data_IF_241162290936
#
_entry.id   IF_241162290936
#
_cell.length_a   1.000
_cell.length_b   1.000
_cell.length_c   1.000
_cell.angle_alpha   90.00
_cell.angle_beta   90.00
_cell.angle_gamma   90.00
#
_symmetry.space_group_name_H-M   'P 1'
#
loop_
_entity.id
_entity.type
_entity.pdbx_description
1 polymer ?
#
# COMPACT_ATOMS: atom_id res chain seq x y z
N UNK A 1 -31.38 15.89 -24.49
CA UNK A 1 -32.16 16.65 -22.92
C UNK A 1 -32.20 15.46 -22.08
N UNK A 2 -31.48 15.14 -20.82
CA UNK A 2 -31.85 13.90 -20.03
C UNK A 2 -30.66 14.83 -18.97
N UNK A 3 -30.49 15.89 -18.21
CA UNK A 3 -29.69 16.23 -16.85
C UNK A 3 -30.38 17.24 -16.16
N UNK A 4 -31.87 16.71 -15.71
CA UNK A 4 -32.34 17.49 -14.71
C UNK A 4 -33.33 16.57 -13.89
N UNK A 5 -32.49 15.43 -13.79
CA UNK A 5 -33.00 14.22 -12.66
C UNK A 5 -32.03 14.34 -10.96
N UNK A 6 -31.11 14.88 -10.70
CA UNK A 6 -30.73 14.25 -9.90
C UNK A 6 -30.36 15.41 -8.29
N UNK A 7 -31.07 15.72 -8.59
CA UNK A 7 -31.28 17.00 -7.34
C UNK A 7 -32.20 17.40 -7.00
N UNK A 8 -33.48 16.20 -6.83
CA UNK A 8 -34.87 16.94 -6.40
C UNK A 8 -35.26 15.78 -5.45
N UNK A 9 -34.27 14.65 -5.71
CA UNK A 9 -34.86 13.67 -4.25
C UNK A 9 -34.18 13.48 -2.88
N UNK A 10 -33.24 14.80 -2.35
CA UNK A 10 -32.60 15.22 -1.77
C UNK A 10 -33.81 15.85 -0.45
N UNK A 11 -34.64 16.85 -1.32
CA UNK A 11 -35.62 17.33 -0.42
C UNK A 11 -36.63 16.77 0.22
N UNK A 12 -37.01 15.77 0.45
CA UNK A 12 -38.02 15.13 1.13
C UNK A 12 -37.66 13.80 1.86
N UNK A 13 -36.60 13.31 1.91
CA UNK A 13 -35.86 12.50 3.13
C UNK A 13 -36.92 13.29 4.44
N UNK A 14 -36.90 11.69 5.06
CA UNK A 14 -36.80 12.33 6.99
C UNK A 14 -35.76 12.78 6.97
N UNK A 15 -35.65 13.92 8.05
CA UNK A 15 -34.72 14.51 8.89
C UNK A 15 -33.48 13.22 9.16
N UNK A 16 -33.54 12.52 9.73
CA UNK A 16 -32.58 11.33 9.87
C UNK A 16 -31.63 11.20 8.86
N UNK A 17 -32.89 10.74 7.66
CA UNK A 17 -31.80 9.97 6.59
C UNK A 17 -31.53 11.23 5.84
N UNK A 18 -31.85 12.22 5.88
CA UNK A 18 -31.40 13.23 5.38
C UNK A 18 -29.59 13.38 6.22
N UNK A 19 -29.44 13.49 7.29
CA UNK A 19 -28.38 13.10 8.06
C UNK A 19 -27.19 12.16 8.28
N UNK A 20 -27.95 10.79 8.12
CA UNK A 20 -27.22 10.12 7.93
C UNK A 20 -26.90 10.02 6.28
N UNK A 21 -27.46 10.10 5.04
CA UNK A 21 -27.02 10.92 3.86
C UNK A 21 -25.50 11.81 3.92
N UNK A 22 -26.04 12.91 4.57
CA UNK A 22 -24.66 13.76 4.65
C UNK A 22 -23.49 13.51 5.16
N UNK A 23 -23.85 12.53 6.30
CA UNK A 23 -22.47 11.53 6.95
C UNK A 23 -21.86 10.74 5.77
N UNK A 24 -22.46 9.82 5.31
CA UNK A 24 -22.17 9.47 3.95
C UNK A 24 -20.88 9.79 3.07
N UNK A 25 -22.08 10.68 2.77
CA UNK A 25 -20.89 12.06 1.86
C UNK A 25 -19.99 12.39 2.34
N UNK A 26 -19.65 12.82 3.70
CA UNK A 26 -18.55 13.18 4.54
C UNK A 26 -17.80 12.29 4.36
N UNK A 27 -18.07 10.98 5.07
CA UNK A 27 -16.90 9.81 4.83
C UNK A 27 -16.64 9.81 3.27
N UNK A 28 -17.00 9.63 2.36
CA UNK A 28 -16.91 9.39 1.33
C UNK A 28 -15.76 10.31 0.58
N UNK A 29 -15.71 12.19 1.14
CA UNK A 29 -14.91 13.16 0.79
C UNK A 29 -13.94 12.60 1.83
N UNK A 30 -13.83 12.11 3.26
CA UNK A 30 -12.67 12.29 3.96
C UNK A 30 -11.73 10.87 3.23
N UNK A 31 -12.72 10.17 2.72
CA UNK A 31 -11.50 8.61 2.17
C UNK A 31 -11.12 8.72 1.16
N UNK A 32 -11.55 10.13 0.19
CA UNK A 32 -11.16 10.49 -0.88
C UNK A 32 -9.67 11.28 -0.98
N UNK A 33 -10.36 12.26 0.25
CA UNK A 33 -8.70 12.91 0.99
C UNK A 33 -7.47 12.16 0.93
N UNK A 34 -7.70 10.85 1.85
CA UNK A 34 -7.17 9.65 2.05
C UNK A 34 -6.65 8.89 1.15
N UNK A 35 -7.08 8.51 0.05
CA UNK A 35 -6.81 8.53 -1.05
C UNK A 35 -5.46 8.80 -1.95
N UNK A 36 -6.26 10.06 -2.11
CA UNK A 36 -5.53 11.35 -2.52
C UNK A 36 -3.76 11.37 -1.97
N UNK A 37 -3.42 11.54 -0.69
CA UNK A 37 -2.72 11.51 0.57
C UNK A 37 -1.86 10.11 0.58
N UNK A 38 -2.41 9.48 0.03
CA UNK A 38 -2.26 7.84 0.46
C UNK A 38 -0.42 7.76 0.92
N UNK A 39 0.61 8.42 0.32
CA UNK A 39 1.90 7.89 0.28
C UNK A 39 2.22 9.25 1.26
N UNK A 40 1.62 10.35 1.32
CA UNK A 40 2.10 11.54 2.05
C UNK A 40 2.76 10.99 3.23
N UNK A 41 4.18 11.62 3.95
CA UNK A 41 5.11 11.22 4.61
C UNK A 41 4.62 12.11 5.95
N UNK A 42 3.78 13.81 5.96
CA UNK A 42 3.40 14.66 6.92
C UNK A 42 3.23 13.61 8.28
N UNK A 43 3.83 13.99 9.43
CA UNK A 43 3.52 13.38 10.78
C UNK A 43 4.25 14.85 11.81
N UNK A 44 3.59 14.25 12.83
CA UNK A 44 4.14 15.21 14.01
C UNK A 44 4.32 14.27 15.12
N UNK A 45 5.51 13.85 16.15
CA UNK A 45 6.39 13.29 17.12
C UNK A 45 4.92 13.80 18.07
N UNK A 46 4.02 13.48 18.68
CA UNK A 46 3.21 13.20 19.98
C UNK A 46 4.38 12.82 21.05
N UNK A 47 4.82 11.68 21.38
CA UNK A 47 5.76 11.30 22.12
C UNK A 47 6.84 10.93 21.49
N UNK A 48 8.32 11.80 22.01
CA UNK A 48 9.66 11.42 21.31
C UNK A 48 10.01 10.55 22.66
N UNK A 49 10.36 9.27 21.93
CA UNK A 49 11.60 8.30 22.71
C UNK A 49 12.98 8.01 22.48
N UNK A 50 13.57 8.80 22.46
CA UNK A 50 14.96 8.69 21.93
C UNK A 50 15.49 7.16 22.27
N UNK A 51 15.67 6.07 21.35
CA UNK A 51 16.66 5.11 21.58
C UNK A 51 17.71 4.76 20.73
N UNK A 52 18.66 5.55 20.25
CA UNK A 52 20.17 5.26 20.01
C UNK A 52 20.86 4.08 19.85
N UNK A 53 20.58 3.33 19.00
CA UNK A 53 20.94 3.89 17.70
C UNK A 53 19.81 3.35 16.41
N UNK A 54 18.02 3.02 17.13
CA UNK A 54 17.37 2.95 16.29
C UNK A 54 16.33 3.87 16.09
N UNK A 55 15.98 4.05 14.75
CA UNK A 55 15.29 5.33 14.24
C UNK A 55 13.74 5.27 14.84
N UNK A 56 13.86 6.99 15.24
CA UNK A 56 12.48 7.37 15.94
C UNK A 56 11.22 6.60 15.73
N UNK A 57 11.01 6.46 14.37
CA UNK A 57 10.14 6.05 13.40
C UNK A 57 9.62 4.50 13.99
N UNK A 58 10.23 3.91 14.83
CA UNK A 58 9.66 2.23 15.64
C UNK A 58 10.22 2.81 16.92
N UNK A 59 9.72 3.79 17.23
CA UNK A 59 9.85 3.74 19.01
C UNK A 59 8.83 4.75 19.25
N UNK A 60 8.70 5.68 18.62
CA UNK A 60 7.76 7.12 18.80
C UNK A 60 6.54 7.03 18.10
N UNK A 61 5.79 7.56 19.17
CA UNK A 61 4.28 7.83 18.92
C UNK A 61 3.82 9.04 18.27
N UNK A 62 3.28 8.06 17.08
CA UNK A 62 3.38 9.26 15.60
C UNK A 62 2.07 10.08 15.11
N UNK A 63 1.66 10.70 15.07
CA UNK A 63 0.39 11.34 14.14
C UNK A 63 0.68 11.68 12.81
N UNK A 64 -0.06 11.24 12.01
CA UNK A 64 0.09 11.42 10.48
C UNK A 64 -1.13 11.93 10.10
N UNK A 65 -0.41 12.95 9.47
CA UNK A 65 -2.13 14.00 8.51
C UNK A 65 -3.17 13.17 7.94
N UNK A 66 -2.76 11.72 7.26
CA UNK A 66 -3.89 10.91 6.64
C UNK A 66 -4.71 10.47 8.00
N UNK A 67 -4.16 10.12 9.02
CA UNK A 67 -4.96 10.34 10.09
C UNK A 67 -6.27 10.85 10.63
N UNK A 68 -5.78 11.80 10.14
CA UNK A 68 -6.98 12.57 10.41
C UNK A 68 -8.44 12.87 9.03
N UNK A 69 -7.93 12.31 7.81
CA UNK A 69 -8.57 11.80 7.08
C UNK A 69 -9.45 10.22 7.44
N UNK A 70 -8.63 9.87 8.28
CA UNK A 70 -8.93 8.13 8.41
C UNK A 70 -10.21 8.83 9.63
N UNK A 71 -9.78 9.40 10.34
CA UNK A 71 -10.61 9.54 11.64
C UNK A 71 -11.69 10.12 10.79
N UNK A 72 -11.89 11.06 9.69
CA UNK A 72 -12.72 12.16 9.57
C UNK A 72 -13.88 10.83 9.03
N UNK A 73 -12.99 9.49 7.95
CA UNK A 73 -13.97 9.07 6.94
C UNK A 73 -14.45 7.77 8.07
N UNK A 74 -13.93 7.28 8.76
CA UNK A 74 -14.67 6.26 10.06
C UNK A 74 -15.22 7.31 11.24
N UNK A 75 -15.16 8.02 11.60
CA UNK A 75 -16.06 9.03 12.15
C UNK A 75 -17.66 9.18 11.66
N UNK A 76 -17.52 9.83 11.18
CA UNK A 76 -18.58 10.01 9.82
C UNK A 76 -19.61 8.75 9.60
N UNK A 77 -18.92 7.47 9.05
CA UNK A 77 -19.40 6.88 8.86
C UNK A 77 -20.49 5.81 9.99
N UNK A 78 -19.52 5.72 11.27
CA UNK A 78 -19.95 5.16 11.99
C UNK A 78 -21.22 6.31 12.80
N UNK A 79 -21.15 7.62 12.89
CA UNK A 79 -22.48 8.48 13.14
C UNK A 79 -23.44 7.78 11.97
N UNK A 80 -23.50 7.62 10.85
CA UNK A 80 -24.00 7.60 9.84
C UNK A 80 -24.83 6.24 9.66
N UNK A 81 -24.12 5.42 10.41
CA UNK A 81 -24.85 3.70 11.07
C UNK A 81 -25.73 4.08 12.53
N UNK A 82 -24.88 5.26 13.20
CA UNK A 82 -25.95 5.11 14.41
C UNK A 82 -27.42 5.92 14.52
N UNK A 83 -27.01 6.52 13.22
CA UNK A 83 -28.08 7.20 13.10
C UNK A 83 -29.35 6.36 11.66
N UNK A 84 -28.88 5.83 11.27
CA UNK A 84 -30.10 5.17 9.97
C UNK A 84 -30.46 3.94 10.74
N UNK A 85 -29.34 2.77 11.87
CA UNK A 85 -29.43 1.68 12.45
C UNK A 85 -29.81 0.64 11.55
N UNK A 86 -28.85 0.93 10.05
CA UNK A 86 -28.80 -0.31 9.03
C UNK A 86 -28.56 -2.03 9.30
N UNK A 87 -28.57 -2.92 8.23
CA UNK A 87 -29.31 -4.09 8.68
C UNK A 87 -27.73 -4.60 9.04
N UNK A 88 -27.30 -5.96 10.17
CA UNK A 88 -25.83 -6.34 10.03
C UNK A 88 -24.66 -5.75 9.03
N UNK A 89 -23.71 -5.47 10.32
CA UNK A 89 -22.38 -5.48 9.36
C UNK A 89 -21.86 -6.54 8.30
N UNK A 90 -21.64 -6.32 7.00
CA UNK A 90 -20.90 -7.23 6.19
C UNK A 90 -19.28 -7.37 6.99
N UNK A 91 -18.64 -8.42 6.68
CA UNK A 91 -17.39 -8.65 7.57
C UNK A 91 -16.78 -9.40 5.95
N UNK A 92 -17.32 -9.46 5.60
CA UNK A 92 -16.21 -9.71 4.56
C UNK A 92 -16.04 -11.65 3.87
N UNK A 93 -15.99 -12.22 3.26
CA UNK A 93 -15.06 -13.61 3.36
C UNK A 93 -14.31 -13.90 4.56
N UNK A 94 -14.82 -15.00 5.19
CA UNK A 94 -14.82 -15.62 6.38
C UNK A 94 -12.46 -15.69 6.13
N UNK A 95 -12.11 -16.04 5.37
CA UNK A 95 -10.93 -16.50 5.11
C UNK A 95 -10.01 -15.10 4.87
N UNK A 96 -10.42 -14.14 4.87
CA UNK A 96 -9.88 -13.12 5.25
C UNK A 96 -10.31 -12.06 6.68
N UNK A 97 -11.33 -12.37 7.32
CA UNK A 97 -12.19 -11.66 8.31
C UNK A 97 -11.33 -12.48 9.55
N UNK A 98 -11.49 -13.92 9.32
CA UNK A 98 -10.90 -14.27 10.75
C UNK A 98 -9.03 -14.14 10.83
N UNK A 99 -8.34 -14.58 9.99
CA UNK A 99 -6.86 -14.60 10.12
C UNK A 99 -6.58 -12.16 10.25
N UNK A 100 -7.62 -11.72 9.87
CA UNK A 100 -7.36 -10.19 10.55
C UNK A 100 -7.57 -10.00 11.87
N UNK A 101 -8.79 -10.29 12.33
CA UNK A 101 -9.19 -10.74 13.50
C UNK A 101 -7.99 -11.58 14.42
N UNK A 102 -7.49 -12.70 14.20
CA UNK A 102 -6.59 -12.89 14.72
C UNK A 102 -5.06 -12.34 14.89
N UNK A 103 -5.03 -11.76 13.86
CA UNK A 103 -3.43 -10.87 13.93
C UNK A 103 -3.72 -9.79 14.83
N UNK A 104 -5.03 -9.40 15.08
CA UNK A 104 -5.03 -8.54 15.90
C UNK A 104 -5.66 -8.64 17.47
N UNK A 105 -6.39 -10.01 17.55
CA UNK A 105 -6.00 -10.25 19.08
C UNK A 105 -4.76 -10.83 19.37
N UNK A 106 -3.92 -11.48 18.46
CA UNK A 106 -2.21 -11.49 19.13
C UNK A 106 -1.41 -10.27 19.46
N UNK A 107 -1.99 -9.61 18.26
CA UNK A 107 -1.59 -7.67 19.11
C UNK A 107 -1.77 -7.66 19.97
N UNK A 108 -2.99 -7.60 20.84
CA UNK A 108 -3.55 -6.92 21.74
C UNK A 108 -3.04 -7.71 22.70
N UNK A 109 -2.88 -9.11 22.61
CA UNK A 109 -2.82 -10.14 23.93
C UNK A 109 -1.22 -10.24 24.28
N UNK A 110 -0.18 -9.46 23.03
CA UNK A 110 1.16 -9.70 23.21
C UNK A 110 1.51 -8.18 24.04
N UNK A 111 0.38 -7.04 24.23
CA UNK A 111 0.88 -6.08 24.67
C UNK A 111 1.81 -6.29 26.19
N UNK A 112 1.27 -6.89 26.95
CA UNK A 112 1.94 -7.24 28.42
C UNK A 112 3.40 -8.09 28.23
N UNK A 113 3.51 -9.07 27.02
CA UNK A 113 4.74 -9.49 26.94
C UNK A 113 5.77 -8.54 25.54
N UNK A 114 5.04 -7.71 24.85
CA UNK A 114 6.01 -7.02 24.50
C UNK A 114 7.33 -6.30 24.97
N UNK A 115 8.47 -5.88 24.00
CA UNK A 115 10.09 -6.05 24.60
C UNK A 115 9.27 -4.03 24.98
N UNK A 116 8.78 -3.57 24.26
CA UNK A 116 8.35 -2.19 24.51
C UNK A 116 6.66 -2.45 24.10
N UNK A 117 5.97 -1.92 25.47
CA UNK A 117 4.40 -2.48 25.56
C UNK A 117 3.94 -1.22 25.08
N UNK A 118 4.48 -0.01 24.89
CA UNK A 118 3.89 1.63 24.65
C UNK A 118 4.07 1.41 23.29
N UNK A 119 4.81 0.87 22.26
CA UNK A 119 4.90 0.89 21.16
C UNK A 119 4.21 -0.30 20.53
N UNK A 120 3.93 -1.24 21.70
CA UNK A 120 2.89 -2.23 20.83
C UNK A 120 1.36 -1.81 21.04
N UNK A 121 1.25 -1.21 21.66
CA UNK A 121 0.33 -0.89 22.19
C UNK A 121 -0.11 0.30 21.10
N UNK A 122 0.16 1.50 21.24
CA UNK A 122 0.41 2.20 19.82
C UNK A 122 -0.10 1.40 18.54
N UNK A 123 0.99 0.71 18.14
CA UNK A 123 0.76 -0.32 16.65
C UNK A 123 -0.44 -1.06 16.59
N UNK A 124 -0.89 -1.75 17.91
CA UNK A 124 -2.32 -2.28 17.96
C UNK A 124 -3.59 -1.47 17.85
N UNK A 125 -3.24 -0.14 18.14
CA UNK A 125 -4.65 0.83 18.08
C UNK A 125 -5.15 0.96 16.82
N UNK A 126 -3.39 1.23 15.79
CA UNK A 126 -3.02 1.43 14.47
C UNK A 126 -3.90 0.00 13.89
N UNK A 127 -3.83 -0.86 14.38
CA UNK A 127 -4.09 -2.15 13.50
C UNK A 127 -5.78 -2.45 13.83
N UNK A 128 -6.28 -1.92 14.76
CA UNK A 128 -7.44 -1.42 15.24
C UNK A 128 -8.12 -0.32 14.29
N UNK A 129 -7.80 0.42 14.00
CA UNK A 129 -8.17 1.57 12.85
C UNK A 129 -8.29 0.69 11.11
N UNK A 130 -7.11 -0.09 10.76
CA UNK A 130 -7.10 -0.79 9.56
C UNK A 130 -8.27 -1.95 9.21
N UNK A 131 -9.00 -2.48 10.78
CA UNK A 131 -9.81 -3.68 11.04
C UNK A 131 -11.25 -2.29 10.30
N UNK A 132 -11.16 -1.34 11.01
CA UNK A 132 -12.11 -0.14 11.30
C UNK A 132 -12.25 -0.16 9.19
N UNK A 133 -11.34 0.72 9.19
CA UNK A 133 -11.41 0.62 7.20
C UNK A 133 -11.64 -0.54 6.51
N UNK A 134 -11.10 -1.87 6.46
CA UNK A 134 -11.83 -2.85 6.00
C UNK A 134 -13.33 -3.15 6.19
N UNK A 135 -13.68 -2.78 7.20
CA UNK A 135 -15.59 -3.04 7.71
C UNK A 135 -15.76 -1.48 7.38
N UNK A 136 -15.57 -0.43 6.80
CA UNK A 136 -15.83 1.23 6.10
C UNK A 136 -16.08 0.33 5.14
N UNK A 137 -14.89 -0.12 4.59
CA UNK A 137 -14.69 -0.27 2.69
C UNK A 137 -16.25 -1.35 2.21
N UNK A 138 -16.42 -2.38 3.18
CA UNK A 138 -17.02 -3.42 2.88
C UNK A 138 -18.44 -2.80 3.30
N UNK A 139 -18.74 -1.83 4.08
CA UNK A 139 -20.13 -1.47 4.50
C UNK A 139 -20.72 -0.16 3.77
N UNK A 140 -19.59 0.56 3.21
CA UNK A 140 -19.63 2.42 2.69
C UNK A 140 -20.40 2.64 1.17
N UNK A 141 -21.07 2.86 0.83
CA UNK A 141 -22.04 2.68 -0.64
C UNK A 141 -21.02 3.39 -1.47
N UNK A 142 -19.90 2.26 -2.24
CA UNK A 142 -18.59 2.99 -2.20
C UNK A 142 -18.84 2.25 -4.03
N UNK A 143 -18.47 3.64 -5.20
CA UNK A 143 -18.54 3.26 -7.01
C UNK A 143 -16.86 3.18 -6.68
N UNK A 144 -16.69 2.42 -8.08
CA UNK A 144 -15.24 2.18 -8.27
C UNK A 144 -14.44 3.68 -9.11
N UNK A 145 -15.27 4.53 -9.18
CA UNK A 145 -14.96 5.69 -9.78
C UNK A 145 -14.39 6.36 -8.30
N UNK A 146 -15.18 6.57 -7.33
CA UNK A 146 -15.20 6.96 -6.04
C UNK A 146 -13.77 6.87 -5.28
N UNK A 147 -13.02 5.34 -5.56
CA UNK A 147 -12.29 5.19 -5.44
C UNK A 147 -10.65 5.60 -6.58
N UNK A 148 -10.78 4.57 -7.80
CA UNK A 148 -10.39 5.28 -8.80
C UNK A 148 -9.95 6.21 -9.20
N UNK A 149 -10.80 7.77 -9.07
CA UNK A 149 -10.21 9.22 -9.23
C UNK A 149 -9.20 9.73 -8.14
N UNK A 150 -9.20 9.30 -7.15
CA UNK A 150 -8.59 9.61 -6.11
C UNK A 150 -7.08 9.57 -5.73
N UNK A 151 -7.04 8.12 -6.36
CA UNK A 151 -5.78 7.30 -6.71
C UNK A 151 -5.05 8.10 -7.72
N UNK A 152 -5.94 8.32 -8.63
CA UNK A 152 -5.25 8.92 -10.13
C UNK A 152 -4.86 10.23 -9.75
N UNK A 153 -5.78 11.01 -9.07
CA UNK A 153 -5.40 12.06 -8.55
C UNK A 153 -3.81 11.54 -7.78
N UNK A 154 -3.79 11.16 -6.76
CA UNK A 154 -2.49 11.00 -5.57
C UNK A 154 -1.42 10.60 -7.10
N UNK A 155 -1.68 9.35 -7.44
CA UNK A 155 -0.35 9.33 -8.46
C UNK A 155 0.11 10.68 -9.20
N UNK A 156 -0.50 11.34 -9.76
CA UNK A 156 -0.27 12.16 -10.48
C UNK A 156 0.45 13.56 -9.69
N UNK A 157 -0.17 13.71 -8.16
CA UNK A 157 0.84 14.97 -7.37
C UNK A 157 2.24 13.96 -6.88
N UNK A 158 1.98 13.01 -6.72
CA UNK A 158 3.17 11.73 -6.82
C UNK A 158 4.31 12.42 -7.76
N UNK A 159 4.11 12.05 -9.33
CA UNK A 159 4.71 12.44 -10.56
C UNK A 159 5.30 13.75 -10.43
N UNK A 160 4.49 14.50 -10.17
CA UNK A 160 4.51 15.95 -10.10
C UNK A 160 5.64 16.30 -9.35
N UNK A 161 5.91 15.56 -8.09
CA UNK A 161 6.78 16.10 -7.12
C UNK A 161 8.28 14.93 -7.39
N UNK A 162 8.41 13.50 -8.06
CA UNK A 162 8.88 12.73 -8.15
C UNK A 162 10.02 13.29 -9.41
N UNK A 163 9.52 13.70 -10.46
CA UNK A 163 10.17 14.17 -11.64
C UNK A 163 11.33 14.62 -11.40
N UNK A 164 10.92 16.25 -11.03
CA UNK A 164 11.49 17.15 -10.17
C UNK A 164 12.78 17.13 -9.23
N UNK A 165 12.45 15.73 -8.25
CA UNK A 165 13.15 15.55 -7.20
C UNK A 165 14.41 14.68 -8.16
N UNK A 166 13.96 13.75 -8.58
CA UNK A 166 15.01 12.78 -9.43
C UNK A 166 15.86 13.49 -10.67
N UNK A 167 15.27 14.78 -10.97
CA UNK A 167 16.01 15.51 -12.16
C UNK A 167 17.05 16.21 -11.26
N UNK A 168 16.80 17.08 -10.11
CA UNK A 168 17.55 17.95 -10.17
C UNK A 168 18.57 17.18 -8.78
N UNK A 169 18.53 15.96 -9.05
CA UNK A 169 19.48 15.05 -7.52
C UNK A 169 19.49 16.05 -5.98
N UNK A 170 18.02 16.29 -5.96
CA UNK A 170 17.45 16.93 -4.17
C UNK A 170 16.03 17.23 -4.21
N UNK A 171 15.50 16.93 -3.11
CA UNK A 171 14.31 17.50 -2.81
C UNK A 171 14.08 19.04 -2.57
N UNK A 172 12.31 19.26 -3.11
CA UNK A 172 11.96 20.78 -3.90
C UNK A 172 11.46 21.55 -2.69
N UNK A 173 11.63 20.96 -1.20
CA UNK A 173 11.36 22.04 -0.01
C UNK A 173 10.09 22.01 0.04
N UNK A 174 9.54 21.10 0.08
CA UNK A 174 8.02 20.84 -0.24
C UNK A 174 7.84 20.08 1.78
N UNK A 175 8.58 20.17 2.43
CA UNK A 175 8.54 19.54 3.81
C UNK A 175 7.17 19.83 4.56
N UNK A 176 6.74 20.75 4.08
CA UNK A 176 5.32 21.18 4.82
C UNK A 176 3.99 20.21 4.09
N UNK A 177 4.39 19.41 3.09
CA UNK A 177 3.62 18.62 2.45
C UNK A 177 3.80 17.47 3.06
N UNK A 178 4.57 17.13 3.81
CA UNK A 178 5.40 15.60 3.71
C UNK A 178 6.53 15.24 2.81
N UNK A 179 7.56 16.11 2.36
CA UNK A 179 8.88 15.93 1.81
C UNK A 179 9.81 15.70 2.25
N UNK A 180 10.29 14.49 2.41
CA UNK A 180 12.05 14.29 3.30
C UNK A 180 12.85 14.85 2.69
N UNK A 181 13.56 15.48 3.66
CA UNK A 181 15.02 16.25 2.70
C UNK A 181 16.09 15.01 2.55
N UNK A 182 15.93 15.10 1.55
CA UNK A 182 17.14 14.33 0.86
C UNK A 182 17.98 14.95 -0.45
N UNK A 183 18.92 14.63 -0.49
CA UNK A 183 20.14 14.81 -1.54
C UNK A 183 21.21 13.92 -2.18
N UNK A 184 21.48 14.14 -3.00
CA UNK A 184 22.36 12.79 -4.20
C UNK A 184 23.63 13.05 -3.24
N UNK A 185 23.88 13.73 -2.77
CA UNK A 185 25.20 13.98 -2.06
C UNK A 185 25.07 13.65 -0.33
N UNK A 186 24.27 13.35 0.45
CA UNK A 186 23.91 13.39 1.27
C UNK A 186 24.05 11.77 1.99
N UNK A 187 24.88 11.52 2.96
CA UNK A 187 24.93 10.37 3.67
C UNK A 187 23.49 10.28 4.20
N UNK A 188 22.76 8.32 3.91
CA UNK A 188 21.40 7.96 4.18
C UNK A 188 20.63 8.16 3.11
N UNK A 189 21.03 9.07 1.94
CA UNK A 189 19.91 9.11 1.05
C UNK A 189 19.74 7.93 0.21
N UNK A 190 19.08 7.62 -0.03
CA UNK A 190 18.54 6.57 -0.68
C UNK A 190 19.11 6.77 -1.90
N UNK A 191 20.07 6.62 -3.13
CA UNK A 191 20.56 6.61 -4.48
C UNK A 191 20.59 5.44 -5.22
N UNK A 192 20.50 6.00 -6.48
CA UNK A 192 21.44 5.05 -7.40
C UNK A 192 23.05 5.53 -7.88
N UNK A 193 23.96 4.53 -7.67
CA UNK A 193 25.54 5.01 -8.29
C UNK A 193 25.74 4.44 -9.43
N UNK A 194 26.62 5.70 -10.10
CA UNK A 194 27.08 5.21 -11.28
C UNK A 194 28.71 5.83 -11.11
N UNK A 195 29.70 4.82 -10.89
CA UNK A 195 30.88 5.12 -10.87
C UNK A 195 30.98 6.42 -9.55
N UNK A 196 31.58 7.42 -9.57
CA UNK A 196 31.43 8.47 -8.99
C UNK A 196 30.17 9.24 -8.92
N UNK A 197 28.70 8.77 -10.12
CA UNK A 197 28.14 10.26 -9.75
C UNK A 197 26.65 9.75 -8.70
N UNK A 198 25.97 10.32 -8.22
CA UNK A 198 25.35 9.65 -7.26
C UNK A 198 23.76 9.76 -8.31
N UNK A 199 22.98 9.53 -7.95
CA UNK A 199 21.40 9.79 -8.63
C UNK A 199 20.29 9.54 -7.64
N UNK A 200 19.85 11.07 -6.88
CA UNK A 200 18.85 10.43 -5.27
C UNK A 200 17.35 10.20 -6.61
N UNK A 201 17.29 8.70 -5.78
CA UNK A 201 16.02 7.92 -6.30
C UNK A 201 14.28 8.93 -6.26
N UNK A 202 13.66 8.96 -7.05
CA UNK A 202 12.65 9.87 -6.55
C UNK A 202 11.38 9.21 -4.88
N UNK A 203 11.59 10.36 -4.19
CA UNK A 203 11.00 10.35 -3.14
C UNK A 203 9.49 10.64 -3.47
N UNK A 204 9.03 11.77 -4.15
CA UNK A 204 8.04 12.23 -3.69
C UNK A 204 7.19 12.76 -2.53
N UNK A 205 6.46 12.23 -2.14
CA UNK A 205 5.97 12.85 -0.50
C UNK A 205 6.16 12.11 0.43
N UNK A 206 6.26 10.61 0.24
CA UNK A 206 6.53 9.74 0.74
C UNK A 206 7.89 9.76 1.73
N UNK A 207 8.08 9.07 3.02
CA UNK A 207 9.49 8.99 3.67
C UNK A 207 10.33 8.37 2.85
N UNK A 208 10.27 7.37 2.50
CA UNK A 208 11.48 6.32 1.32
C UNK A 208 11.00 6.04 0.35
N UNK A 209 11.77 6.09 -1.12
CA UNK A 209 11.59 5.60 -2.22
C UNK A 209 10.73 4.23 -2.34
N UNK A 210 11.35 3.40 -1.74
CA UNK A 210 10.50 1.58 -1.88
C UNK A 210 8.80 2.35 -1.11
N UNK A 211 8.41 2.95 -0.82
CA UNK A 211 7.47 2.53 -0.06
C UNK A 211 6.20 4.04 -0.69
N UNK A 212 6.92 5.19 -1.80
CA UNK A 212 6.54 5.61 -2.72
C UNK A 212 6.34 4.42 -3.97
N UNK A 213 7.35 3.90 -4.07
CA UNK A 213 6.73 2.42 -5.63
C UNK A 213 5.45 1.39 -4.75
N UNK A 214 5.72 1.61 -3.49
CA UNK A 214 4.78 0.17 -3.18
C UNK A 214 2.95 1.03 -3.19
N UNK A 215 2.84 1.91 -3.02
CA UNK A 215 1.85 3.06 -2.99
C UNK A 215 1.50 3.36 -4.90
N UNK A 216 2.32 3.55 -5.34
CA UNK A 216 2.70 3.57 -6.51
C UNK A 216 1.51 2.41 -7.63
N UNK A 217 2.49 0.98 -7.22
CA UNK A 217 2.65 -0.15 -8.09
C UNK A 217 0.97 -0.54 -7.51
N UNK A 218 0.29 -0.02 -6.59
CA UNK A 218 -1.09 -0.79 -5.83
C UNK A 218 -2.06 0.37 -7.03
N UNK A 219 -1.73 1.48 -6.40
CA UNK A 219 -2.48 2.40 -7.08
C UNK A 219 -2.79 2.49 -8.95
N UNK A 220 -1.64 2.08 -9.41
CA UNK A 220 -1.54 1.43 -11.15
C UNK A 220 -2.10 0.44 -11.29
N UNK A 221 -2.21 -0.73 -10.62
CA UNK A 221 -2.55 -1.85 -10.89
C UNK A 221 -4.37 -1.71 -10.47
N UNK A 222 -5.34 -1.16 -9.58
CA UNK A 222 -6.00 -0.51 -9.63
C UNK A 222 -6.92 0.55 -10.35
N UNK A 223 -6.33 1.61 -10.64
CA UNK A 223 -6.75 2.28 -12.07
C UNK A 223 -6.52 2.27 -13.25
N UNK A 224 -5.35 1.23 -13.06
CA UNK A 224 -5.68 0.21 -15.14
C UNK A 224 -7.06 -0.69 -15.20
N UNK A 225 -7.61 -1.47 -13.64
CA UNK A 225 -8.38 -2.10 -14.10
C UNK A 225 -9.28 -1.10 -14.19
N UNK A 226 -10.11 0.21 -13.55
CA UNK A 226 -10.77 1.03 -13.98
C UNK A 226 -10.86 1.61 -15.31
N UNK A 227 -9.81 1.97 -15.68
CA UNK A 227 -9.27 2.57 -17.16
C UNK A 227 -10.26 1.39 -18.10
N UNK A 228 -10.11 0.10 -17.97
CA UNK A 228 -10.60 -0.70 -18.91
C UNK A 228 -11.85 -0.42 -19.33
N UNK A 229 -12.61 -0.19 -18.13
CA UNK A 229 -14.01 0.41 -17.92
C UNK A 229 -14.47 1.46 -18.49
N UNK A 230 -13.24 2.49 -18.84
CA UNK A 230 -13.49 3.62 -19.24
C UNK A 230 -13.69 4.11 -20.81
N UNK A 231 -14.52 4.71 -21.04
CA UNK A 231 -14.34 5.70 -22.71
C UNK A 231 -13.97 7.49 -22.64
N UNK A 232 -14.16 7.81 -23.74
CA UNK A 232 -13.89 9.18 -23.87
C UNK A 232 -13.01 9.92 -23.26
N UNK A 233 -13.58 11.24 -22.83
CA UNK A 233 -12.45 11.74 -22.22
C UNK A 233 -11.80 11.18 -20.61
N UNK A 234 -12.61 10.76 -20.37
CA UNK A 234 -12.45 9.92 -18.83
C UNK A 234 -11.21 8.81 -19.02
N UNK A 235 -11.41 8.14 -20.14
CA UNK A 235 -10.33 7.06 -20.46
C UNK A 235 -9.09 7.88 -20.57
N UNK A 236 -9.12 8.82 -21.03
CA UNK A 236 -7.91 9.93 -21.78
C UNK A 236 -7.32 10.14 -20.32
N UNK A 237 -7.48 11.05 -19.37
CA UNK A 237 -7.25 11.25 -17.87
C UNK A 237 -7.25 9.83 -17.23
N UNK A 238 -7.48 8.94 -17.37
CA UNK A 238 -7.49 7.88 -16.73
C UNK A 238 -5.55 7.43 -17.36
N UNK A 239 -5.82 7.57 -18.61
CA UNK A 239 -4.57 6.70 -19.26
C UNK A 239 -3.39 7.96 -18.86
N UNK A 240 -3.54 9.17 -18.67
CA UNK A 240 -2.61 9.96 -19.07
C UNK A 240 -1.80 10.08 -16.81
N UNK A 241 -2.99 9.83 -16.20
CA UNK A 241 -2.75 9.29 -14.93
C UNK A 241 -1.72 8.26 -14.73
N UNK A 242 -1.96 7.08 -15.32
CA UNK A 242 -1.61 5.68 -15.69
C UNK A 242 0.37 6.09 -16.34
N UNK A 243 0.30 6.74 -17.33
CA UNK A 243 1.52 7.26 -17.55
C UNK A 243 2.10 8.02 -16.29
N UNK A 244 1.63 9.26 -15.90
CA UNK A 244 2.55 9.70 -15.16
C UNK A 244 3.01 9.26 -13.86
N UNK A 245 2.02 8.24 -13.60
CA UNK A 245 1.95 7.23 -12.18
C UNK A 245 3.54 6.32 -12.43
N UNK A 246 3.19 6.10 -13.51
CA UNK A 246 4.19 4.49 -14.26
C UNK A 246 5.86 5.36 -14.15
N UNK A 247 5.83 6.71 -14.68
CA UNK A 247 7.19 7.33 -14.41
C UNK A 247 7.43 7.57 -13.16
N UNK A 248 6.40 8.14 -12.32
CA UNK A 248 7.31 8.24 -11.48
C UNK A 248 7.71 6.95 -10.59
N UNK A 249 6.70 5.90 -10.90
CA UNK A 249 7.18 4.34 -10.26
C UNK A 249 8.92 3.76 -10.41
N UNK A 250 9.09 3.73 -12.07
CA UNK A 250 10.63 3.53 -12.43
C UNK A 250 11.38 4.39 -12.00
N UNK A 251 11.42 6.02 -11.58
CA UNK A 251 12.21 6.78 -11.31
C UNK A 251 12.53 6.17 -9.54
N UNK A 252 11.97 5.73 -8.86
CA UNK A 252 11.96 4.61 -7.62
C UNK A 252 13.10 4.41 -7.80
N UNK A 253 13.14 3.50 -8.73
CA UNK A 253 14.21 2.28 -8.73
C UNK A 253 14.07 1.24 -7.78
N UNK A 254 12.74 0.84 -7.51
CA UNK A 254 12.59 0.06 -6.43
C UNK A 254 12.29 -1.28 -7.19
N UNK A 255 13.13 -2.32 -7.16
CA UNK A 255 13.01 -3.70 -7.83
C UNK A 255 11.90 -4.71 -7.32
N UNK A 256 11.70 -4.68 -6.33
CA UNK A 256 10.48 -4.92 -5.70
C UNK A 256 9.28 -4.67 -5.95
N UNK A 257 8.85 -3.54 -6.45
CA UNK A 257 7.69 -3.18 -6.70
C UNK A 257 7.54 -2.98 -8.21
N UNK A 258 8.46 -2.88 -9.45
CA UNK A 258 8.43 -3.07 -10.27
C UNK A 258 8.38 -4.42 -10.62
N UNK A 259 8.77 -5.48 -9.93
CA UNK A 259 8.30 -6.99 -10.02
C UNK A 259 6.83 -7.11 -9.65
N UNK A 260 6.71 -6.89 -8.67
CA UNK A 260 5.20 -6.52 -8.34
C UNK A 260 4.46 -5.76 -9.12
N UNK A 261 4.47 -4.81 -10.14
CA UNK A 261 3.67 -4.48 -11.00
C UNK A 261 3.83 -5.39 -12.21
N UNK A 262 5.22 -5.63 -12.82
CA UNK A 262 4.89 -6.71 -13.69
C UNK A 262 4.15 -8.07 -13.79
N UNK A 263 4.06 -8.84 -12.55
CA UNK A 263 3.58 -9.64 -12.31
C UNK A 263 1.90 -9.98 -11.64
N UNK A 264 1.62 -8.47 -11.15
CA UNK A 264 0.42 -8.13 -11.16
C UNK A 264 -0.42 -7.87 -12.99
N UNK A 265 0.45 -6.89 -13.57
CA UNK A 265 0.01 -6.56 -14.88
C UNK A 265 -0.14 -7.79 -15.90
N UNK A 266 0.99 -8.57 -15.73
CA UNK A 266 1.12 -10.24 -16.59
C UNK A 266 -0.30 -10.55 -15.97
N UNK A 267 -0.54 -10.73 -14.57
CA UNK A 267 -2.02 -11.52 -13.88
C UNK A 267 -2.85 -10.60 -14.54
N UNK A 268 -3.28 -9.58 -14.77
CA UNK A 268 -4.44 -8.60 -15.22
C UNK A 268 -4.86 -8.97 -16.83
N UNK A 269 -3.30 -8.52 -17.59
CA UNK A 269 -3.17 -9.59 -19.06
C UNK A 269 -3.68 -10.64 -19.39
N UNK A 270 -2.95 -11.93 -18.66
CA UNK A 270 -4.09 -13.41 -18.45
C UNK A 270 -5.63 -13.19 -18.58
N UNK A 271 -6.19 -11.89 -17.64
CA UNK A 271 -7.11 -11.93 -17.25
C UNK A 271 -8.58 -11.70 -18.76
N UNK A 272 -7.63 -10.68 -18.64
CA UNK A 272 -7.93 -10.07 -20.22
C UNK A 272 -7.94 -10.69 -21.94
N UNK A 273 -6.86 -11.58 -21.57
CA UNK A 273 -6.95 -12.34 -22.54
C UNK A 273 -7.85 -13.67 -22.52
N UNK A 274 -7.93 -14.58 -21.30
CA UNK A 274 -9.17 -15.13 -21.22
C UNK A 274 -10.96 -14.58 -21.28
N UNK A 275 -11.28 -13.35 -20.96
CA UNK A 275 -11.93 -13.12 -21.10
C UNK A 275 -12.59 -12.54 -22.43
N UNK A 276 -11.71 -12.42 -23.53
CA UNK A 276 -11.92 -12.46 -24.52
C UNK A 276 -12.23 -13.25 -25.74
N UNK A 277 -11.65 -14.30 -25.00
CA UNK A 277 -11.71 -16.12 -25.40
C UNK A 277 -13.07 -16.19 -25.24
N UNK A 278 -13.78 -15.80 -23.37
CA UNK A 278 -15.22 -16.66 -23.15
C UNK A 278 -16.09 -15.54 -23.30
N UNK A 279 -15.33 -14.34 -24.71
CA UNK A 279 -16.59 -13.06 -25.06
C UNK A 279 -17.54 -12.86 -23.65
N UNK A 280 -16.43 -12.82 -22.01
CA UNK A 280 -17.48 -12.17 -21.66
C UNK A 280 -17.61 -10.57 -20.91
N UNK A 281 -16.12 -9.72 -21.66
CA UNK A 281 -15.72 -8.80 -21.39
C UNK A 281 -15.97 -7.56 -22.78
N UNK A 282 -16.68 -6.62 -23.26
CA UNK A 282 -16.86 -5.99 -23.92
C UNK A 282 -15.93 -4.68 -23.70
N UNK A 283 -14.50 -5.38 -23.89
CA UNK A 283 -13.01 -4.13 -23.77
C UNK A 283 -12.89 -3.92 -25.16
N UNK A 284 -12.90 -2.53 -25.81
CA UNK A 284 -12.24 -2.38 -27.38
C UNK A 284 -10.51 -2.53 -27.15
N UNK A 285 -10.65 -3.04 -28.03
CA UNK A 285 -8.84 -3.61 -28.72
C UNK A 285 -7.97 -2.24 -28.64
N UNK A 286 -8.97 -1.31 -29.03
CA UNK A 286 -7.96 0.07 -29.01
C UNK A 286 -8.20 0.65 -27.74
N UNK A 287 -8.45 0.71 -26.32
CA UNK A 287 -8.17 0.31 -25.07
C UNK A 287 -7.18 0.23 -24.99
N UNK A 288 -7.07 -1.28 -24.59
CA UNK A 288 -6.16 -1.98 -24.14
C UNK A 288 -4.31 -1.50 -25.14
N UNK A 289 -4.44 -1.49 -25.88
CA UNK A 289 -3.67 -1.11 -27.38
C UNK A 289 -3.10 0.08 -26.88
N UNK A 290 -3.85 1.34 -26.34
CA UNK A 290 -3.06 2.78 -26.05
C UNK A 290 -2.70 2.33 -24.50
N UNK A 291 -3.03 1.66 -23.70
CA UNK A 291 -2.79 1.36 -22.60
C UNK A 291 -1.25 0.37 -22.90
N UNK A 292 -0.99 -0.06 -23.70
CA UNK A 292 0.44 -0.91 -23.84
C UNK A 292 1.19 0.14 -24.65
N UNK A 293 0.87 1.27 -25.62
CA UNK A 293 1.53 1.67 -26.39
C UNK A 293 1.86 2.73 -25.20
N UNK A 294 1.20 3.50 -24.34
CA UNK A 294 2.01 4.24 -23.37
C UNK A 294 2.91 3.38 -22.48
N UNK A 295 2.53 2.50 -21.96
CA UNK A 295 3.54 1.40 -21.15
C UNK A 295 4.93 1.69 -21.85
N UNK A 296 4.75 0.83 -22.79
CA UNK A 296 5.65 0.82 -23.83
C UNK A 296 6.32 1.95 -23.87
N UNK A 297 5.88 3.20 -24.35
CA UNK A 297 6.47 4.33 -24.79
C UNK A 297 7.36 4.71 -23.44
N UNK A 298 6.63 4.48 -22.16
CA UNK A 298 7.27 5.43 -20.78
C UNK A 298 8.42 3.68 -20.86
N UNK A 299 8.52 3.09 -20.68
CA UNK A 299 9.34 2.06 -20.67
C UNK A 299 10.64 2.47 -21.40
N UNK A 300 10.43 2.37 -22.87
CA UNK A 300 11.50 2.60 -24.15
C UNK A 300 11.97 4.22 -23.08
N UNK A 301 11.61 5.31 -23.05
CA UNK A 301 12.33 6.31 -22.87
C UNK A 301 13.00 6.22 -21.53
N UNK A 302 12.16 5.58 -20.49
CA UNK A 302 12.76 5.53 -19.19
C UNK A 302 14.61 4.90 -19.97
N UNK A 303 14.11 3.52 -20.42
CA UNK A 303 15.35 2.77 -20.41
C UNK A 303 16.70 3.17 -21.57
N UNK A 304 15.99 4.16 -22.37
CA UNK A 304 17.12 4.98 -23.53
C UNK A 304 17.74 6.40 -22.84
N UNK A 305 16.95 6.92 -21.70
CA UNK A 305 17.18 7.70 -20.98
C UNK A 305 18.33 7.62 -19.31
N UNK A 306 17.73 6.17 -18.66
CA UNK A 306 18.74 5.88 -17.82
C UNK A 306 19.27 4.28 -17.54
N UNK A 307 19.83 3.93 -18.70
CA UNK A 307 20.66 3.05 -18.93
C UNK A 307 21.10 2.45 -18.32
N UNK A 308 22.68 3.15 -17.96
CA UNK A 308 23.89 3.47 -17.33
C UNK A 308 23.17 2.98 -15.61
N UNK A 309 22.28 3.61 -15.46
CA UNK A 309 21.69 3.49 -13.89
C UNK A 309 20.51 2.17 -14.01
N UNK A 310 20.00 1.47 -14.99
CA UNK A 310 19.67 0.43 -15.06
C UNK A 310 21.15 -0.76 -14.37
N UNK A 311 21.88 -0.38 -15.42
CA UNK A 311 22.80 -1.97 -15.25
C UNK A 311 23.61 -1.61 -14.28
N UNK A 312 24.03 -0.05 -13.50
CA UNK A 312 24.29 -0.30 -11.99
C UNK A 312 23.55 -1.31 -11.43
N UNK A 313 21.85 -1.21 -11.61
CA UNK A 313 20.78 -1.20 -10.13
C UNK A 313 20.97 -2.61 -10.65
N UNK A 314 20.95 -3.69 -11.62
CA UNK A 314 20.89 -4.80 -11.91
C UNK A 314 22.03 -5.67 -11.95
N UNK A 315 23.55 -5.21 -12.24
CA UNK A 315 24.41 -6.03 -12.27
C UNK A 315 25.28 -5.39 -10.69
N UNK A 316 24.34 -6.89 -9.61
CA UNK A 316 25.06 -6.42 -8.36
C UNK A 316 26.01 -6.34 -7.66
N UNK A 317 27.26 -6.98 -8.55
CA UNK A 317 28.42 -6.98 -8.23
C UNK A 317 29.95 -6.42 -8.16
N UNK A 318 29.50 -4.61 -8.59
CA UNK A 318 30.79 -3.66 -8.47
C UNK A 318 30.30 -2.29 -7.71
N UNK A 319 29.19 -2.19 -7.12
CA UNK A 319 29.29 -0.92 -6.67
C UNK A 319 28.58 -1.35 -5.30
N UNK A 320 29.75 -0.42 -4.24
CA UNK A 320 29.75 -0.53 -2.64
C UNK A 320 28.16 -0.63 -1.99
N UNK A 321 27.24 0.16 -2.46
CA UNK A 321 25.96 0.48 -1.76
C UNK A 321 25.04 -0.88 -2.06
N UNK A 322 25.11 -1.28 -3.32
CA UNK A 322 24.49 -2.49 -3.94
C UNK A 322 24.48 -3.67 -3.03
N UNK A 323 26.43 -3.86 -2.97
CA UNK A 323 26.80 -4.99 -2.31
C UNK A 323 26.15 -5.02 -0.26
N UNK A 324 26.47 -3.60 0.06
CA UNK A 324 25.85 -3.47 1.33
C UNK A 324 24.44 -3.47 1.78
N UNK A 325 23.84 -3.20 1.06
CA UNK A 325 22.23 -3.20 0.77
C UNK A 325 22.10 -5.09 0.94
N UNK A 326 22.66 -5.56 -0.25
CA UNK A 326 22.56 -7.51 -0.28
C UNK A 326 22.88 -7.96 1.29
N UNK A 327 24.37 -7.73 1.48
CA UNK A 327 24.79 -8.01 3.11
C UNK A 327 23.53 -7.87 4.15
N UNK A 328 23.35 -6.68 4.22
CA UNK A 328 22.35 -6.36 5.22
C UNK A 328 21.19 -7.11 5.18
N UNK A 329 20.49 -7.27 4.06
CA UNK A 329 19.58 -8.45 4.07
C UNK A 329 19.53 -9.78 4.35
N UNK A 330 20.67 -10.34 3.99
CA UNK A 330 21.42 -11.79 4.11
C UNK A 330 21.15 -11.52 5.44
N UNK A 331 21.70 -10.49 6.73
CA UNK A 331 22.19 -10.71 7.92
C UNK A 331 21.04 -10.49 9.10
N UNK A 332 19.94 -9.76 8.38
CA UNK A 332 18.36 -9.89 8.97
C UNK A 332 18.07 -11.23 8.97
N UNK A 333 18.02 -12.14 8.08
CA UNK A 333 17.09 -13.36 8.32
C UNK A 333 17.54 -14.08 9.73
N UNK A 334 19.30 -14.40 9.73
CA UNK A 334 19.44 -14.95 10.90
C UNK A 334 18.98 -14.58 12.02
N UNK A 335 19.15 -13.48 12.05
CA UNK A 335 18.23 -12.04 13.03
C UNK A 335 17.10 -12.65 13.51
N UNK A 336 16.08 -12.77 12.63
CA UNK A 336 14.69 -13.06 12.94
C UNK A 336 14.52 -14.44 13.45
N UNK A 337 14.93 -15.08 13.22
CA UNK A 337 15.13 -16.76 13.63
C UNK A 337 15.46 -16.40 14.58
N UNK A 338 16.42 -15.66 15.10
CA UNK A 338 16.78 -15.89 16.32
C UNK A 338 15.81 -15.22 17.35
N UNK A 339 15.17 -13.98 16.92
CA UNK A 339 13.95 -13.27 17.51
C UNK A 339 12.72 -13.90 17.64
N UNK A 340 12.33 -15.11 16.50
CA UNK A 340 11.28 -15.82 16.73
C UNK A 340 11.63 -17.26 17.70
N UNK A 341 13.17 -17.64 17.89
CA UNK A 341 13.35 -18.47 18.66
C UNK A 341 13.32 -18.31 20.36
N UNK A 342 13.66 -17.09 20.46
CA UNK A 342 13.33 -16.20 21.66
C UNK A 342 12.09 -15.97 22.74
N UNK A 343 10.92 -15.89 21.40
CA UNK A 343 9.59 -15.59 21.77
C UNK A 343 8.61 -16.42 20.49
N UNK A 344 8.56 -17.55 20.41
CA UNK A 344 7.99 -18.19 19.63
C UNK A 344 6.58 -18.00 19.32
N UNK A 345 5.60 -17.64 20.38
CA UNK A 345 4.35 -17.93 20.52
C UNK A 345 3.63 -16.30 20.81
N UNK A 346 3.88 -15.71 20.76
CA UNK A 346 3.62 -13.47 21.30
C UNK A 346 4.09 -13.06 20.62
N UNK A 347 5.77 -13.48 20.28
CA UNK A 347 6.57 -12.49 19.32
C UNK A 347 7.16 -11.78 20.59
N UNK A 348 7.62 -10.51 19.72
CA UNK A 348 8.45 -9.37 20.33
C UNK A 348 7.79 -8.33 20.82
N UNK A 349 6.28 -8.13 20.52
CA UNK A 349 5.29 -7.63 20.55
C UNK A 349 5.07 -6.99 19.01
N UNK A 350 3.92 -5.87 18.62
CA UNK A 350 3.64 -5.43 17.61
C UNK A 350 4.73 -4.51 17.37
N UNK A 351 5.12 -4.20 16.39
CA UNK A 351 6.08 -3.07 15.56
C UNK A 351 7.54 -3.32 16.46
N UNK A 352 7.71 -4.03 17.49
CA UNK A 352 8.98 -4.01 18.66
C UNK A 352 9.95 -4.64 17.65
N UNK A 353 10.28 -4.95 16.24
CA UNK A 353 11.40 -5.95 16.09
C UNK A 353 12.58 -4.97 15.67
N UNK A 354 12.60 -3.80 15.58
CA UNK A 354 14.21 -2.76 15.88
C UNK A 354 14.80 -2.70 17.30
N UNK A 355 13.53 -2.37 18.27
CA UNK A 355 13.92 -2.46 20.05
C UNK A 355 14.17 -3.99 19.60
N UNK A 356 13.88 -4.92 19.63
CA UNK A 356 13.47 -6.17 20.36
C UNK A 356 15.18 -6.65 19.83
N UNK A 357 15.74 -6.36 18.42
CA UNK A 357 16.98 -6.57 17.72
C UNK A 357 18.10 -6.07 18.86
N UNK A 358 17.97 -4.42 18.76
CA UNK A 358 18.75 -3.34 19.99
C UNK A 358 18.96 -4.43 21.36
N UNK A 359 18.14 -4.76 21.91
CA UNK A 359 17.57 -5.08 23.41
C UNK A 359 18.02 -6.48 23.40
N UNK A 360 17.69 -7.20 22.64
CA UNK A 360 17.57 -9.14 22.72
C UNK A 360 18.39 -9.49 22.13
N UNK A 361 19.51 -9.02 21.19
CA UNK A 361 20.30 -9.21 20.09
C UNK A 361 21.10 -8.79 19.35
N UNK A 362 21.52 -7.58 20.09
CA UNK A 362 22.12 -6.94 19.64
C UNK A 362 24.06 -7.35 18.71
N UNK A 363 24.46 -8.55 18.62
CA UNK A 363 25.28 -9.03 18.59
C UNK A 363 25.32 -9.64 16.64
N UNK A 364 23.82 -9.70 16.77
CA UNK A 364 23.11 -10.09 15.25
C UNK A 364 23.08 -8.84 14.11
N UNK A 365 23.78 -7.89 14.60
CA UNK A 365 23.63 -6.44 13.54
C UNK A 365 25.26 -6.20 13.39
N UNK A 366 25.29 -5.94 12.20
CA UNK A 366 27.10 -5.46 12.16
C UNK A 366 27.33 -4.44 12.39
N UNK A 367 28.75 -4.13 11.74
CA UNK A 367 29.65 -2.96 12.30
C UNK A 367 28.84 -1.92 12.31
N UNK A 368 27.78 -1.45 11.37
CA UNK A 368 27.48 -0.45 11.06
C UNK A 368 26.10 -0.04 11.94
N UNK A 369 25.79 -0.98 12.77
CA UNK A 369 24.70 -0.97 14.00
C UNK A 369 23.27 -0.40 13.48
N UNK A 370 22.76 -0.79 12.51
CA UNK A 370 21.41 -0.21 11.72
C UNK A 370 20.33 -1.90 12.34
N UNK A 371 19.34 -0.89 13.09
CA UNK A 371 18.50 -1.75 13.83
C UNK A 371 17.13 -1.43 12.89
N UNK A 372 16.70 -2.18 11.79
CA UNK A 372 15.42 -2.16 10.83
C UNK A 372 14.72 -3.62 11.25
N UNK A 373 13.95 -3.08 10.57
CA UNK A 373 12.71 -4.64 10.21
C UNK A 373 13.35 -5.64 8.89
N UNK A 374 13.41 -6.69 9.44
CA UNK A 374 13.35 -7.76 8.15
C UNK A 374 13.00 -7.42 6.85
N UNK A 375 13.81 -7.25 5.97
CA UNK A 375 12.70 -6.90 4.57
C UNK A 375 11.81 -8.35 3.97
N UNK A 376 11.73 -9.59 4.78
CA UNK A 376 10.64 -10.40 4.28
C UNK A 376 9.75 -10.67 5.53
N UNK A 377 8.36 -9.72 5.63
CA UNK A 377 7.25 -9.53 6.05
C UNK A 377 6.40 -10.54 6.69
N UNK A 378 6.87 -11.95 6.06
CA UNK A 378 6.44 -12.82 7.16
C UNK A 378 7.15 -13.92 8.01
N UNK A 379 8.30 -13.54 8.31
CA UNK A 379 10.08 -13.32 9.23
C UNK A 379 9.28 -12.29 9.98
N UNK A 380 9.15 -11.29 9.68
CA UNK A 380 8.86 -10.14 10.29
C UNK A 380 8.09 -10.51 11.38
N UNK A 381 6.43 -10.58 10.79
CA UNK A 381 5.26 -11.00 11.55
C UNK A 381 5.18 -11.82 12.73
N UNK A 382 6.70 -12.92 12.13
CA UNK A 382 6.91 -14.03 12.85
C UNK A 382 7.81 -13.86 14.32
N UNK A 383 8.59 -13.12 13.67
CA UNK A 383 9.25 -11.89 15.30
C UNK A 383 8.80 -11.32 15.37
N UNK A 384 7.15 -10.78 15.54
CA UNK A 384 6.57 -9.60 16.21
C UNK A 384 5.34 -10.25 17.03
N UNK A 385 5.01 -10.98 16.52
CA UNK A 385 3.40 -12.17 16.55
C UNK A 385 4.01 -13.28 17.17
N UNK A 386 5.00 -14.03 16.84
CA UNK A 386 4.97 -15.41 17.14
C UNK A 386 4.71 -16.21 15.61
N UNK A 387 5.16 -17.30 16.43
CA UNK A 387 4.97 -18.34 14.53
C UNK A 387 3.20 -18.13 14.28
N UNK A 388 3.14 -18.15 15.30
CA UNK A 388 0.88 -18.13 14.58
C UNK A 388 0.37 -16.62 14.05
N UNK A 389 1.29 -15.67 14.18
CA UNK A 389 1.05 -14.56 13.42
C UNK A 389 1.85 -14.47 12.31
N UNK A 390 3.12 -15.15 11.92
CA UNK A 390 3.52 -15.37 10.63
C UNK A 390 2.90 -16.53 9.64
N UNK A 391 1.92 -17.11 10.43
CA UNK A 391 1.22 -18.38 9.68
C UNK A 391 -0.40 -17.57 9.50
N UNK A 392 -0.95 -16.97 10.61
CA UNK A 392 -2.04 -15.96 9.88
C UNK A 392 -1.69 -14.66 8.50
N UNK A 393 -0.52 -14.54 8.70
CA UNK A 393 0.14 -13.69 7.60
C UNK A 393 0.14 -14.25 6.10
N UNK A 394 0.80 -15.56 6.21
CA UNK A 394 0.98 -16.23 4.95
C UNK A 394 -0.56 -16.63 4.83
N UNK A 395 -1.25 -17.09 5.44
CA UNK A 395 -2.83 -17.59 5.00
C UNK A 395 -3.74 -16.44 4.50
N UNK A 396 -3.22 -15.05 5.10
CA UNK A 396 -4.27 -13.92 4.85
C UNK A 396 -4.11 -13.61 3.14
N UNK A 397 -2.21 -13.54 3.02
CA UNK A 397 -2.10 -13.21 1.60
C UNK A 397 -2.39 -14.49 0.52
N UNK A 398 -2.41 -15.75 0.92
CA UNK A 398 -2.75 -17.23 0.20
C UNK A 398 -4.25 -17.24 -0.38
N UNK A 399 -4.73 -17.13 0.71
CA UNK A 399 -6.20 -17.22 0.94
C UNK A 399 -7.31 -16.65 -0.50
N UNK A 400 -6.87 -15.69 -0.56
CA UNK A 400 -7.93 -15.22 -1.70
C UNK A 400 -7.40 -15.96 -3.32
N UNK A 401 -6.30 -16.66 -3.18
CA UNK A 401 -6.04 -16.97 -4.71
C UNK A 401 -6.87 -18.10 -5.22
N UNK A 402 -7.38 -19.60 -3.97
CA UNK A 402 -7.93 -20.22 -4.58
C UNK A 402 -9.75 -20.04 -4.80
N UNK A 403 -9.82 -19.08 -4.14
CA UNK A 403 -10.95 -18.28 -4.13
C UNK A 403 -11.31 -17.69 -5.35
N UNK A 404 -10.77 -16.63 -5.11
CA UNK A 404 -10.69 -16.16 -6.86
C UNK A 404 -10.53 -16.65 -7.85
N UNK A 405 -9.83 -17.97 -8.07
CA UNK A 405 -9.71 -18.87 -9.54
C UNK A 405 -10.98 -19.80 -9.22
N UNK A 406 -12.00 -20.09 -8.66
CA UNK A 406 -12.89 -21.38 -8.35
C UNK A 406 -14.18 -20.23 -9.06
N UNK A 407 -14.16 -18.86 -8.46
CA UNK A 407 -15.27 -17.96 -9.00
C UNK A 407 -14.85 -17.34 -10.56
N UNK A 408 -13.17 -17.35 -10.72
CA UNK A 408 -12.84 -16.98 -12.12
C UNK A 408 -13.39 -17.70 -13.15
N UNK A 409 -13.27 -19.35 -13.12
CA UNK A 409 -13.57 -20.21 -13.88
C UNK A 409 -15.31 -20.51 -13.58
N UNK A 410 -16.44 -19.90 -12.75
CA UNK A 410 -17.49 -20.27 -13.10
C UNK A 410 -18.06 -19.17 -13.47
N UNK A 411 -17.45 -17.64 -13.12
CA UNK A 411 -18.70 -16.56 -13.27
C UNK A 411 -17.68 -15.72 -13.91
N UNK A 412 -18.11 -14.60 -14.77
CA UNK A 412 -16.93 -13.48 -15.74
C UNK A 412 -16.78 -12.68 -14.24
N UNK A 413 -15.10 -12.02 -14.17
CA UNK A 413 -14.88 -11.77 -13.35
C UNK A 413 -15.13 -9.89 -13.91
N UNK A 414 -15.35 -8.95 -13.20
CA UNK A 414 -14.93 -7.56 -13.22
C UNK A 414 -13.49 -7.00 -13.89
N UNK A 415 -13.43 -5.85 -14.70
CA UNK A 415 -12.21 -5.09 -14.80
C UNK A 415 -11.78 -4.52 -13.74
N UNK A 416 -12.64 -4.14 -12.82
CA UNK A 416 -12.38 -3.64 -11.44
C UNK A 416 -12.08 -4.40 -10.44
N UNK A 417 -12.18 -5.93 -10.72
CA UNK A 417 -11.79 -6.74 -9.23
C UNK A 417 -11.09 -7.10 -9.81
N UNK A 418 -10.68 -7.88 -11.23
CA UNK A 418 -8.96 -7.70 -11.76
C UNK A 418 -8.26 -6.99 -11.30
N UNK A 419 -8.09 -5.80 -11.52
CA UNK A 419 -7.52 -4.56 -10.60
C UNK A 419 -6.81 -5.00 -9.71
N UNK A 420 -8.20 -5.42 -8.56
CA UNK A 420 -7.56 -5.24 -7.19
C UNK A 420 -6.83 -6.64 -6.69
N UNK A 421 -7.17 -7.47 -7.68
CA UNK A 421 -6.50 -8.92 -7.11
C UNK A 421 -4.86 -8.55 -8.25
N UNK A 422 -5.17 -8.08 -9.03
CA UNK A 422 -3.50 -7.27 -9.50
C UNK A 422 -3.00 -6.85 -8.68
N UNK A 423 -3.53 -5.97 -7.81
CA UNK A 423 -2.96 -4.92 -7.12
C UNK A 423 -2.70 -5.59 -5.33
N UNK A 424 -3.48 -7.07 -5.30
CA UNK A 424 -3.33 -8.03 -4.37
C UNK A 424 -2.13 -8.72 -4.47
N UNK A 425 -1.89 -9.01 -5.23
CA UNK A 425 -0.92 -9.76 -5.99
C UNK A 425 0.55 -9.04 -6.13
N UNK A 426 0.76 -7.53 -6.44
CA UNK A 426 1.36 -6.65 -6.27
C UNK A 426 2.68 -6.59 -5.29
N UNK A 427 1.26 -6.46 -3.59
CA UNK A 427 1.44 -6.33 -2.55
C UNK A 427 1.89 -7.49 -1.94
N UNK A 428 1.13 -8.53 -1.87
CA UNK A 428 1.93 -10.08 -1.79
C UNK A 428 3.71 -10.21 -2.04
N UNK A 429 3.49 -10.18 -3.35
CA UNK A 429 4.98 -9.97 -3.70
C UNK A 429 6.01 -9.21 -3.10
N UNK A 430 5.74 -7.79 -3.13
CA UNK A 430 6.35 -6.66 -2.28
C UNK A 430 6.73 -6.85 -0.99
N UNK A 431 5.70 -8.35 -0.06
CA UNK A 431 6.14 -8.47 1.18
C UNK A 431 6.57 -9.30 1.21
N UNK A 432 7.65 -10.11 0.53
CA UNK A 432 8.61 -10.78 0.40
C UNK A 432 10.19 -10.19 0.79
N UNK A 433 9.87 -8.78 0.04
CA UNK A 433 11.33 -7.99 -0.76
C UNK A 433 10.97 -7.00 0.11
N UNK A 434 10.68 -6.40 1.19
CA UNK A 434 10.58 -5.06 1.84
C UNK A 434 9.56 -5.44 2.62
N UNK A 435 9.64 -4.45 3.90
CA UNK A 435 9.31 -4.61 5.22
C UNK A 435 8.00 -3.77 5.43
N UNK A 436 7.93 -2.61 4.30
CA UNK A 436 7.15 -1.09 4.14
C UNK A 436 5.69 -1.98 4.34
N UNK A 437 5.32 -2.96 3.61
CA UNK A 437 3.75 -3.65 3.56
C UNK A 437 3.07 -3.69 4.98
N UNK A 438 4.06 -3.87 6.13
CA UNK A 438 4.01 -4.13 7.54
C UNK A 438 4.03 -3.03 8.58
N UNK A 439 5.48 -2.51 8.21
CA UNK A 439 5.98 -1.65 9.63
C UNK A 439 5.53 -0.16 9.12
N UNK A 440 5.29 0.42 8.01
CA UNK A 440 5.15 1.93 7.52
C UNK A 440 3.60 2.10 8.17
N UNK A 441 3.47 3.62 8.17
CA UNK A 441 1.92 3.95 8.01
C UNK A 441 1.46 4.10 6.88
N UNK A 442 1.60 3.68 5.98
CA UNK A 442 1.43 3.96 4.17
C UNK A 442 1.30 2.61 3.62
N UNK A 443 1.86 1.62 3.65
CA UNK A 443 2.13 0.48 3.60
C UNK A 443 0.96 -0.48 3.95
N UNK A 444 0.74 -0.94 5.08
CA UNK A 444 -0.18 -1.22 5.54
C UNK A 444 -1.85 -0.80 5.11
N UNK A 445 -2.02 0.50 5.34
CA UNK A 445 -3.30 1.33 5.18
C UNK A 445 -3.66 0.78 3.64
N UNK A 446 -2.41 0.99 2.32
CA UNK A 446 -2.52 0.43 1.10
C UNK A 446 -3.09 -1.05 1.08
N UNK A 447 -2.51 -2.06 1.67
CA UNK A 447 -3.00 -3.34 2.09
C UNK A 447 -4.05 -3.86 2.29
N UNK A 448 -4.74 -2.82 3.31
CA UNK A 448 -5.84 -3.27 4.30
C UNK A 448 -7.39 -2.29 3.37
N UNK A 449 -6.58 -1.26 2.35
CA UNK A 449 -7.53 -0.58 1.74
C UNK A 449 -7.76 -2.03 0.19
N UNK A 450 -6.82 -2.30 -0.14
CA UNK A 450 -6.76 -3.62 -1.08
C UNK A 450 -7.51 -5.01 -0.60
N UNK A 451 -7.69 -4.93 0.57
CA UNK A 451 -8.01 -5.83 1.03
C UNK A 451 -9.77 -6.02 1.03
N UNK A 452 -9.88 -4.98 1.70
CA UNK A 452 -11.52 -4.20 2.20
C UNK A 452 -12.23 -3.98 0.34
N UNK A 453 -11.70 -3.59 -0.27
CA UNK A 453 -11.99 -3.23 -1.81
C UNK A 453 -12.34 -5.21 -2.61
N UNK A 454 -11.28 -5.77 -2.00
CA UNK A 454 -11.34 -7.25 -2.67
C UNK A 454 -12.44 -7.88 -2.07
N UNK A 455 -12.54 -7.76 -0.81
CA UNK A 455 -13.48 -8.33 -0.05
C UNK A 455 -15.05 -8.55 -0.43
N UNK A 456 -15.10 -6.46 -0.80
CA UNK A 456 -16.54 -6.14 -1.35
C UNK A 456 -16.71 -6.69 -2.39
N UNK A 457 -16.17 -6.72 -3.76
CA UNK A 457 -16.33 -7.43 -4.63
C UNK A 457 -16.37 -8.87 -4.72
N UNK A 458 -15.81 -9.49 -3.71
CA UNK A 458 -15.85 -11.19 -3.70
C UNK A 458 -17.50 -11.26 -2.70
N UNK A 459 -18.15 -10.16 -2.05
CA UNK A 459 -19.37 -10.82 -1.83
C UNK A 459 -20.47 -9.99 -2.59
N UNK A 460 -20.42 -8.96 -3.30
CA UNK A 460 -21.07 -8.55 -4.31
C UNK A 460 -21.34 -10.04 -5.25
N UNK A 461 -19.89 -10.43 -5.79
CA UNK A 461 -20.20 -11.55 -6.89
C UNK A 461 -20.72 -12.95 -6.19
N UNK A 462 -20.41 -13.00 -5.07
CA UNK A 462 -20.91 -14.40 -4.63
C UNK A 462 -22.99 -14.07 -4.04
N UNK A 463 -23.15 -12.83 -3.79
CA UNK A 463 -24.70 -13.00 -3.54
C UNK A 463 -25.54 -12.76 -4.64
N UNK A 464 -25.11 -12.30 -6.20
CA UNK A 464 -25.75 -12.87 -7.32
C UNK A 464 -25.83 -13.85 -8.16
#
# INVERSE_FOLDING_TARGET
>A
MTHRHASTESSNLPPRDWIAHWLERMSRWSLAALLITLPFWRHRVLLHRPLDPVFFEFHDVTLYTNDLFWWGALGAWLLSRLVRRPPAMRTGPWFLFWPLIGLLSLALLGIPFAVDPLTAAYQASRLVLLLALYLLLLNLPLRPGAIAWPLAAGMVVQAVVAVPQFVLGRTLGLQRLGEVSANADWSGSSIVQVGPEHWLRAYGLAQHPNLLAGCLMAMLLIVAGYYLSQRGWKALVALAALGAGSVALLLTFSRAAWLGTLLGGLFALGLVWRARHVRTWAISRSTVTLLGLVLVAVGVAFVATNGPLLQSRFWLTTQPTEVESVVARRMQIPASLTLIGLRPLLGTGLGNYATALYTLAPHMVGPDRVYQPVFAVPLLVAAELGIPGGLLWLFLIASPWPAFWRHARARPVSHWWAGLTAALLGLSVASFFDFYVWTSHQGPLALWLVLGLWAREWESATDD
#
